data_IF_452368048951
#
_entry.id   IF_452368048951
#
_cell.length_a   1.000
_cell.length_b   1.000
_cell.length_c   1.000
_cell.angle_alpha   90.00
_cell.angle_beta   90.00
_cell.angle_gamma   90.00
#
_symmetry.space_group_name_H-M   'P 1'
#
loop_
_entity.id
_entity.type
_entity.pdbx_description
1 polymer ?
#
# COMPACT_ATOMS: atom_id res chain seq x y z
N UNK A 1 0.31 16.90 7.51
CA UNK A 1 0.74 15.55 7.63
C UNK A 1 2.10 15.69 7.30
N UNK A 2 2.55 14.71 7.70
CA UNK A 2 4.34 15.01 7.26
C UNK A 2 4.51 13.49 6.92
N UNK A 3 5.61 12.92 6.02
CA UNK A 3 6.07 12.10 5.17
C UNK A 3 6.87 11.70 6.53
N UNK A 4 6.98 10.20 6.62
CA UNK A 4 8.24 9.86 7.68
C UNK A 4 8.98 8.26 6.77
N UNK A 5 10.23 9.07 6.55
CA UNK A 5 10.54 7.58 5.60
C UNK A 5 11.32 6.62 6.66
N UNK A 6 11.04 5.15 6.63
CA UNK A 6 11.82 4.17 7.71
C UNK A 6 11.94 2.97 6.51
N UNK A 7 13.01 2.34 6.32
CA UNK A 7 13.59 1.40 6.27
C UNK A 7 12.77 0.00 6.58
N UNK A 8 12.35 -0.76 5.57
CA UNK A 8 11.56 -1.87 6.38
C UNK A 8 12.24 -3.30 5.10
N UNK A 9 11.63 -4.70 5.69
CA UNK A 9 12.04 -5.65 4.30
C UNK A 9 10.57 -6.67 3.95
N UNK A 10 10.72 -6.19 2.90
CA UNK A 10 8.79 -6.43 2.15
C UNK A 10 9.48 -8.52 1.45
N UNK A 11 9.25 -9.27 1.91
CA UNK A 11 9.04 -10.53 1.00
C UNK A 11 7.89 -10.42 0.03
N UNK A 12 8.18 -10.65 -1.24
CA UNK A 12 6.91 -11.15 -1.73
C UNK A 12 6.56 -12.55 -2.03
N UNK A 13 5.15 -13.24 -1.63
CA UNK A 13 4.97 -14.68 -1.62
C UNK A 13 5.32 -15.54 -2.62
N UNK A 14 4.33 -14.98 -4.20
CA UNK A 14 3.62 -15.69 -5.27
C UNK A 14 4.42 -14.84 -6.43
N UNK A 15 6.00 -14.32 -6.63
CA UNK A 15 6.23 -13.22 -7.63
C UNK A 15 5.26 -13.14 -9.38
N UNK A 16 5.71 -14.28 -9.06
CA UNK A 16 4.73 -14.87 -10.74
C UNK A 16 3.13 -14.54 -10.70
N UNK A 17 2.64 -14.76 -9.32
CA UNK A 17 1.01 -15.30 -9.10
C UNK A 17 0.45 -14.01 -8.57
N UNK A 18 -0.12 -12.98 -8.92
CA UNK A 18 -1.07 -11.70 -8.39
C UNK A 18 -1.73 -12.45 -8.17
N UNK A 19 -2.48 -12.04 -6.44
CA UNK A 19 -3.37 -12.59 -5.60
C UNK A 19 -4.84 -11.80 -6.49
N UNK A 20 -4.62 -10.56 -7.23
CA UNK A 20 -6.07 -10.03 -7.37
C UNK A 20 -5.44 -8.90 -8.37
N UNK A 21 -6.73 -8.66 -9.05
CA UNK A 21 -6.31 -7.70 -10.06
C UNK A 21 -7.59 -6.63 -10.74
N UNK A 22 -6.93 -5.55 -10.15
CA UNK A 22 -8.55 -4.43 -10.57
C UNK A 22 -8.41 -3.81 -11.99
N UNK A 23 -8.87 -2.60 -11.61
CA UNK A 23 -9.21 -1.70 -13.08
C UNK A 23 -7.90 -1.11 -13.30
N UNK A 24 -6.83 -0.77 -12.31
CA UNK A 24 -6.01 0.27 -12.56
C UNK A 24 -4.43 -0.86 -11.64
N UNK A 25 -4.96 -1.53 -10.57
CA UNK A 25 -3.77 -2.43 -10.14
C UNK A 25 -3.76 -3.78 -9.70
N UNK A 26 -2.35 -3.87 -9.91
CA UNK A 26 -2.25 -5.71 -9.62
C UNK A 26 -1.90 -5.92 -8.00
N UNK A 27 -2.22 -6.82 -7.56
CA UNK A 27 -2.07 -7.06 -6.42
C UNK A 27 -0.91 -8.51 -6.19
N UNK A 28 -0.21 -8.44 -4.88
CA UNK A 28 0.51 -9.68 -4.60
C UNK A 28 0.56 -9.55 -3.04
N UNK A 29 0.50 -10.88 -2.75
CA UNK A 29 0.36 -10.96 -1.63
C UNK A 29 1.88 -11.02 -0.64
N UNK A 30 2.11 -10.60 0.13
CA UNK A 30 3.93 -9.89 0.48
C UNK A 30 3.54 -10.75 2.20
N UNK A 31 5.04 -10.64 2.80
CA UNK A 31 5.24 -10.14 4.20
C UNK A 31 6.05 -9.54 4.27
N UNK A 32 5.35 -8.52 5.44
CA UNK A 32 6.51 -7.22 5.86
C UNK A 32 7.33 -8.02 6.88
N UNK A 33 8.82 -7.81 7.21
CA UNK A 33 9.27 -9.07 7.75
C UNK A 33 10.51 -7.67 8.84
N UNK A 34 10.18 -8.70 10.04
CA UNK A 34 11.23 -7.42 10.80
C UNK A 34 12.21 -8.28 11.23
N UNK A 35 13.07 -7.22 11.80
CA UNK A 35 14.82 -7.30 12.35
C UNK A 35 14.68 -8.74 13.27
N UNK A 36 13.77 -8.71 13.62
CA UNK A 36 13.59 -9.88 15.19
C UNK A 36 13.31 -11.49 14.50
N UNK A 37 12.92 -11.54 13.40
CA UNK A 37 12.34 -12.08 12.31
C UNK A 37 10.66 -12.40 11.95
N UNK A 38 9.79 -11.42 13.03
CA UNK A 38 8.47 -11.58 13.17
C UNK A 38 8.09 -11.25 11.57
N UNK A 39 6.89 -11.47 11.14
CA UNK A 39 6.09 -11.60 10.10
C UNK A 39 5.10 -11.29 9.95
N UNK A 40 4.95 -10.02 9.53
CA UNK A 40 3.49 -9.63 9.55
C UNK A 40 2.93 -9.89 8.08
N UNK A 41 1.54 -10.47 7.82
CA UNK A 41 1.00 -10.40 6.26
C UNK A 41 0.51 -8.91 5.83
N UNK A 42 0.77 -8.95 4.29
CA UNK A 42 0.06 -7.78 3.63
C UNK A 42 -0.03 -7.81 2.19
N UNK A 43 -0.73 -7.04 1.95
CA UNK A 43 -1.16 -6.77 0.10
C UNK A 43 0.06 -5.65 -0.56
N UNK A 44 0.82 -6.04 -1.23
CA UNK A 44 1.02 -5.06 -2.16
C UNK A 44 0.50 -5.39 -3.66
N UNK A 45 0.08 -3.46 -3.57
CA UNK A 45 -0.17 -2.89 -4.65
C UNK A 45 0.27 -2.01 -5.90
N UNK A 46 0.34 -2.64 -6.60
CA UNK A 46 1.18 -1.88 -8.13
C UNK A 46 0.22 -1.54 -9.02
N UNK A 47 0.53 -0.42 -9.60
CA UNK A 47 -0.02 0.30 -11.06
C UNK A 47 0.19 -0.97 -12.27
N UNK A 48 -1.32 -0.89 -13.05
CA UNK A 48 -0.91 -1.76 -13.91
C UNK A 48 -0.21 -1.20 -15.11
N UNK A 49 1.01 -1.84 -16.00
CA UNK A 49 1.79 -1.38 -16.92
C UNK A 49 1.24 -0.54 -17.97
N UNK A 50 0.26 -0.88 -18.60
CA UNK A 50 -0.77 -0.53 -19.56
C UNK A 50 -1.24 1.36 -19.16
N UNK A 51 -0.98 1.82 -17.60
CA UNK A 51 -1.67 2.97 -17.62
C UNK A 51 -0.02 3.97 -17.81
N UNK A 52 0.30 4.75 -18.69
CA UNK A 52 1.38 5.53 -19.18
C UNK A 52 1.07 6.80 -18.12
N UNK A 53 0.70 7.16 -17.85
CA UNK A 53 1.01 8.05 -16.82
C UNK A 53 1.14 8.89 -15.27
N UNK A 54 1.26 7.51 -14.62
CA UNK A 54 1.86 7.20 -13.59
C UNK A 54 3.07 7.65 -13.51
N UNK A 55 3.09 8.76 -12.02
CA UNK A 55 4.09 9.14 -11.57
C UNK A 55 4.45 9.28 -10.13
N UNK A 56 5.59 9.30 -9.39
CA UNK A 56 5.68 9.25 -7.96
C UNK A 56 4.93 9.35 -7.34
N UNK A 57 4.53 11.15 -7.50
CA UNK A 57 3.43 11.63 -6.48
C UNK A 57 1.71 11.27 -6.54
N UNK A 58 1.74 10.19 -7.38
CA UNK A 58 0.45 9.54 -7.30
C UNK A 58 0.47 8.48 -6.29
N UNK A 59 1.75 7.62 -6.26
CA UNK A 59 1.58 7.04 -4.89
C UNK A 59 1.49 7.68 -3.65
N UNK A 60 2.03 8.96 -3.47
CA UNK A 60 1.46 9.55 -2.21
C UNK A 60 0.33 10.05 -2.02
N UNK A 61 0.43 10.61 -3.07
CA UNK A 61 -1.74 11.18 -3.30
C UNK A 61 -3.07 10.22 -2.83
N UNK A 62 -1.99 8.57 -3.40
CA UNK A 62 -3.28 8.15 -2.62
C UNK A 62 -3.35 7.38 -1.14
N UNK A 63 -2.01 7.31 -0.62
CA UNK A 63 -1.42 7.27 0.55
C UNK A 63 -2.14 8.34 1.41
N UNK A 64 -2.24 9.69 0.99
CA UNK A 64 -2.62 10.77 1.72
C UNK A 64 -4.14 10.80 1.57
N UNK A 65 -4.70 10.61 0.67
CA UNK A 65 -6.15 10.24 0.49
C UNK A 65 -6.81 8.96 1.43
N UNK A 66 -6.20 7.68 1.80
CA UNK A 66 -6.60 6.90 2.77
C UNK A 66 -6.30 7.31 4.03
N UNK A 67 -5.04 8.19 4.32
CA UNK A 67 -5.00 8.41 5.39
C UNK A 67 -6.49 9.40 5.94
N UNK A 68 -6.67 10.38 4.66
CA UNK A 68 -8.04 10.75 4.66
C UNK A 68 -9.11 10.64 5.25
N UNK A 69 -9.50 8.78 4.74
CA UNK A 69 -10.72 8.76 4.65
C UNK A 69 -10.29 8.06 6.13
N UNK A 70 -9.21 7.44 6.38
CA UNK A 70 -9.52 7.47 8.02
C UNK A 70 -9.93 8.38 9.06
N UNK A 71 -9.69 9.34 9.24
CA UNK A 71 -9.95 10.73 9.63
C UNK A 71 -11.31 11.01 9.29
N UNK A 72 -11.89 10.83 8.40
CA UNK A 72 -13.42 10.73 8.06
C UNK A 72 -14.41 9.49 8.58
N UNK A 73 -13.48 8.45 8.50
CA UNK A 73 -14.13 7.42 9.40
C UNK A 73 -14.26 7.73 10.57
N UNK A 74 -12.78 8.23 11.25
CA UNK A 74 -12.82 8.46 12.98
C UNK A 74 -14.09 9.57 13.14
N UNK A 75 -14.52 10.77 12.40
CA UNK A 75 -15.28 11.79 12.61
C UNK A 75 -16.89 11.17 12.55
N UNK A 76 -17.05 9.95 11.22
CA UNK A 76 -18.30 8.92 11.50
C UNK A 76 -18.63 8.75 12.34
N UNK A 77 -17.39 7.91 13.20
CA UNK A 77 -18.12 7.56 14.09
C UNK A 77 -17.84 7.82 15.44
N UNK A 78 -17.49 9.04 15.54
CA UNK A 78 -18.02 10.02 17.02
C UNK A 78 -19.44 11.21 16.47
N UNK A 79 -19.83 11.07 15.37
CA UNK A 79 -20.96 12.05 15.60
C UNK A 79 -22.17 11.71 15.84
N UNK A 80 -23.52 12.44 16.45
CA UNK A 80 -24.26 11.80 16.78
C UNK A 80 -24.84 10.80 16.15
N UNK A 81 -25.54 9.86 16.45
CA UNK A 81 -26.48 9.00 15.42
C UNK A 81 -27.97 8.34 16.55
N UNK A 82 -28.62 8.16 15.76
CA UNK A 82 -30.39 8.66 16.39
C UNK A 82 -30.59 6.89 15.41
N UNK A 83 -29.93 6.07 15.37
CA UNK A 83 -30.31 4.48 14.85
C UNK A 83 -30.24 3.71 15.96
N UNK A 84 -30.89 2.55 15.40
CA UNK A 84 -30.84 1.10 16.54
C UNK A 84 -29.37 0.58 17.07
N UNK A 85 -28.64 0.40 15.71
CA UNK A 85 -27.31 -0.03 15.67
C UNK A 85 -26.51 0.85 14.71
N UNK A 86 -25.50 1.52 14.91
CA UNK A 86 -24.34 2.14 14.51
C UNK A 86 -23.43 1.49 13.98
N UNK A 87 -23.44 1.45 12.18
CA UNK A 87 -21.76 0.35 11.94
C UNK A 87 -20.96 1.27 12.28
N UNK A 88 -19.89 0.57 12.02
CA UNK A 88 -18.50 1.07 12.60
C UNK A 88 -17.59 1.07 11.53
N UNK A 89 -17.05 2.14 10.85
CA UNK A 89 -16.15 2.33 10.12
C UNK A 89 -14.39 2.33 10.49
N UNK A 90 -13.69 1.24 9.51
CA UNK A 90 -12.28 1.96 9.46
C UNK A 90 -11.67 1.60 8.44
N UNK A 91 -10.56 2.19 8.46
CA UNK A 91 -10.11 2.20 6.56
C UNK A 91 -8.24 1.31 7.20
N UNK A 92 -8.06 0.49 6.63
CA UNK A 92 -6.64 -0.14 6.96
C UNK A 92 -6.01 0.70 6.39
N UNK A 93 -4.57 1.28 7.81
CA UNK A 93 -3.26 1.76 6.90
C UNK A 93 -2.56 1.61 5.77
N UNK A 94 -1.99 2.25 4.81
CA UNK A 94 -1.05 2.17 3.89
C UNK A 94 -0.10 3.01 4.03
N UNK A 95 1.05 2.01 3.68
CA UNK A 95 2.44 2.78 3.12
C UNK A 95 2.96 2.91 2.04
N UNK A 96 3.52 3.76 1.57
CA UNK A 96 4.23 3.85 0.13
C UNK A 96 5.61 3.27 0.25
N UNK A 97 5.62 2.21 -0.59
CA UNK A 97 7.43 1.42 -0.62
C UNK A 97 7.56 2.18 -1.56
N UNK A 98 9.45 2.37 -1.44
CA UNK A 98 10.08 2.42 -2.67
C UNK A 98 10.83 1.81 -2.56
N UNK A 99 10.98 0.88 -3.35
CA UNK A 99 12.87 0.01 -4.05
C UNK A 99 13.60 0.80 -4.43
N UNK A 100 14.72 1.53 -3.71
CA UNK A 100 16.15 1.57 -3.96
C UNK A 100 16.76 0.60 -5.06
N UNK A 101 17.04 1.48 -6.61
CA UNK A 101 17.70 0.88 -7.39
C UNK A 101 19.42 0.35 -7.05
N UNK A 102 19.27 0.29 -6.19
CA UNK A 102 20.75 -0.38 -5.98
C UNK A 102 20.43 -1.87 -5.44
N UNK A 103 18.95 -2.40 -4.61
CA UNK A 103 18.30 -2.88 -4.21
C UNK A 103 18.19 -4.02 -5.73
N UNK A 104 17.89 -3.31 -6.97
CA UNK A 104 17.32 -4.21 -7.91
C UNK A 104 18.39 -5.14 -8.76
N UNK A 105 18.20 -6.08 -8.97
CA UNK A 105 19.30 -7.33 -10.19
C UNK A 105 19.50 -6.29 -11.13
N UNK A 106 20.92 -5.93 -11.34
CA UNK A 106 21.50 -5.51 -12.40
C UNK A 106 20.59 -5.68 -14.05
N UNK A 107 20.23 -6.85 -14.00
CA UNK A 107 18.84 -7.16 -15.33
C UNK A 107 18.08 -6.96 -15.25
N UNK A 108 17.51 -5.90 -14.02
CA UNK A 108 16.22 -5.42 -13.92
C UNK A 108 16.20 -4.19 -13.67
N UNK A 109 17.36 -2.97 -14.06
CA UNK A 109 17.41 -1.88 -13.34
C UNK A 109 17.04 -0.98 -14.23
N UNK A 110 17.16 -1.51 -15.40
CA UNK A 110 16.56 -0.48 -16.41
C UNK A 110 15.12 -0.68 -16.62
N UNK A 111 14.18 -1.75 -16.09
CA UNK A 111 13.09 -1.58 -16.20
C UNK A 111 12.43 -0.57 -15.64
N UNK A 112 10.86 -0.15 -15.95
CA UNK A 112 10.30 0.76 -15.25
C UNK A 112 9.72 0.96 -13.72
N UNK A 113 10.34 1.92 -13.11
CA UNK A 113 10.61 2.12 -11.75
C UNK A 113 9.46 1.89 -11.21
N UNK A 114 9.39 0.93 -10.12
CA UNK A 114 8.03 0.94 -8.98
C UNK A 114 7.83 1.54 -8.22
N UNK A 115 7.30 2.22 -7.79
CA UNK A 115 6.56 2.41 -6.17
C UNK A 115 5.66 1.28 -6.12
N UNK A 116 5.31 1.30 -4.94
CA UNK A 116 3.69 0.18 -4.51
C UNK A 116 3.80 0.76 -3.29
N UNK A 117 1.94 0.19 -3.17
CA UNK A 117 1.91 0.54 -1.88
C UNK A 117 1.58 -0.97 -0.85
N UNK A 118 2.26 -1.07 0.41
CA UNK A 118 1.85 -1.87 1.08
C UNK A 118 0.35 -1.65 2.21
N UNK A 119 -0.64 -2.38 2.60
CA UNK A 119 -1.70 -2.55 3.16
C UNK A 119 -1.76 -3.69 4.39
N UNK A 120 -1.72 -3.48 5.37
CA UNK A 120 -1.83 -4.52 5.97
C UNK A 120 -3.13 -4.97 6.67
N UNK A 121 -2.84 -6.68 6.58
CA UNK A 121 -3.78 -7.13 6.63
C UNK A 121 -5.16 -7.37 8.22
#
# INVERSE_FOLDING_TARGET
MEWVATGTNVRVLAPLQASARGGMRVCYDVEEVEEDGGRTQCVAKLFLRNISDVVEKDYFSEGEAQCMCEQFATSFNKATFTGIERPHVSFLQCQVLRTPKQNIPAEHRDGQHGFFFLQNH
#
